data_IF_580316009376
#
_entry.id   IF_580316009376
#
_cell.length_a   1.000
_cell.length_b   1.000
_cell.length_c   1.000
_cell.angle_alpha   90.00
_cell.angle_beta   90.00
_cell.angle_gamma   90.00
#
_symmetry.space_group_name_H-M   'P 1'
#
loop_
_entity.id
_entity.type
_entity.pdbx_description
1 polymer ?
#
# COMPACT_ATOMS: atom_id res chain seq x y z
N UNK A 1 27.11 -2.83 11.92
CA UNK A 1 26.94 -3.42 13.37
C UNK A 1 25.16 -3.58 12.91
N UNK A 2 24.41 -2.37 13.36
CA UNK A 2 22.79 -2.70 13.56
C UNK A 2 22.20 -3.04 12.14
N UNK A 3 22.77 -3.08 10.99
CA UNK A 3 21.84 -3.75 9.72
C UNK A 3 22.18 -5.32 10.02
N UNK A 4 23.47 -5.51 10.37
CA UNK A 4 23.87 -7.04 10.56
C UNK A 4 22.65 -7.30 11.80
N UNK A 5 22.47 -6.74 12.67
CA UNK A 5 21.83 -7.46 13.62
C UNK A 5 20.49 -7.97 13.82
N UNK A 6 19.86 -6.67 12.62
CA UNK A 6 18.60 -6.82 12.49
C UNK A 6 17.96 -8.14 11.53
N UNK A 7 19.07 -8.19 10.50
CA UNK A 7 19.36 -9.51 9.57
C UNK A 7 19.11 -10.27 10.44
N UNK A 8 20.46 -10.93 11.73
CA UNK A 8 20.40 -11.85 11.87
C UNK A 8 19.05 -12.16 13.38
N UNK A 9 18.52 -11.33 13.41
CA UNK A 9 17.24 -11.70 14.25
C UNK A 9 16.06 -11.70 13.52
N UNK A 10 15.68 -11.37 12.53
CA UNK A 10 14.74 -11.54 11.36
C UNK A 10 15.31 -13.08 11.06
N UNK A 11 16.60 -13.89 10.59
CA UNK A 11 16.63 -15.10 10.38
C UNK A 11 16.82 -15.96 11.44
N UNK A 12 16.92 -15.29 12.52
CA UNK A 12 16.78 -16.50 13.99
C UNK A 12 15.38 -16.53 14.93
N UNK A 13 14.46 -15.29 13.96
CA UNK A 13 13.06 -15.24 14.08
C UNK A 13 12.24 -15.91 13.08
N UNK A 14 13.02 -16.62 12.16
CA UNK A 14 12.61 -17.41 10.72
C UNK A 14 12.55 -18.62 11.35
N UNK A 15 14.15 -18.27 11.53
CA UNK A 15 14.50 -20.47 12.13
C UNK A 15 14.03 -20.76 13.21
N UNK A 16 13.83 -20.47 13.99
CA UNK A 16 12.59 -20.68 15.50
C UNK A 16 11.42 -20.70 15.01
N UNK A 17 11.15 -20.12 14.04
CA UNK A 17 9.36 -20.61 13.60
C UNK A 17 9.57 -21.73 12.40
N UNK A 18 10.55 -21.90 11.87
CA UNK A 18 10.65 -23.15 10.89
C UNK A 18 10.58 -24.78 12.20
N UNK A 19 11.88 -24.27 12.72
CA UNK A 19 12.46 -25.32 13.69
C UNK A 19 11.10 -25.89 15.12
N UNK A 20 9.99 -24.74 15.43
CA UNK A 20 9.37 -24.97 16.51
C UNK A 20 7.97 -26.12 15.70
N UNK A 21 8.72 -27.70 15.87
CA UNK A 21 8.13 -29.17 16.11
C UNK A 21 7.46 -28.86 17.24
N UNK A 22 6.30 -28.43 17.38
CA UNK A 22 5.85 -28.57 18.52
C UNK A 22 5.91 -30.52 19.11
N UNK A 23 6.34 -30.25 19.91
CA UNK A 23 6.02 -31.59 21.08
C UNK A 23 4.87 -31.59 21.62
N UNK A 24 4.29 -33.21 21.06
CA UNK A 24 3.02 -34.08 21.36
C UNK A 24 1.72 -33.47 21.93
N UNK A 25 2.14 -32.03 22.46
CA UNK A 25 0.84 -31.65 22.69
C UNK A 25 0.01 -30.64 21.86
N UNK A 26 -0.82 -31.24 21.10
CA UNK A 26 -2.07 -31.17 20.64
C UNK A 26 -2.60 -29.59 21.39
N UNK A 27 -1.63 -28.16 20.28
CA UNK A 27 -2.25 -27.17 20.27
C UNK A 27 -3.74 -27.05 20.18
N UNK A 28 -4.39 -26.27 21.63
CA UNK A 28 -5.84 -26.31 21.66
C UNK A 28 -6.27 -25.40 20.30
N UNK A 29 -5.01 -24.79 19.33
CA UNK A 29 -5.56 -24.34 18.40
C UNK A 29 -4.91 -24.51 16.84
N UNK A 30 -5.87 -25.48 16.26
CA UNK A 30 -4.92 -26.01 14.77
C UNK A 30 -4.83 -25.44 14.02
N UNK A 31 -3.55 -24.75 13.91
CA UNK A 31 -3.64 -23.85 12.83
C UNK A 31 -3.98 -24.77 11.24
N UNK A 32 -3.63 -25.92 11.36
CA UNK A 32 -3.12 -26.16 9.67
C UNK A 32 -5.16 -26.57 9.18
N UNK A 33 -5.96 -26.41 10.09
CA UNK A 33 -7.12 -26.52 9.61
C UNK A 33 -7.51 -25.49 8.48
N UNK A 34 -8.55 -25.95 7.40
CA UNK A 34 -9.23 -25.03 7.14
C UNK A 34 -10.13 -23.93 8.17
N UNK A 35 -9.52 -22.55 7.31
CA UNK A 35 -10.36 -21.57 7.89
C UNK A 35 -10.83 -20.43 7.13
N UNK A 36 -12.12 -19.90 7.53
CA UNK A 36 -12.49 -18.88 6.29
C UNK A 36 -12.70 -17.78 7.82
N UNK A 37 -11.97 -16.37 7.41
CA UNK A 37 -12.22 -15.04 7.80
C UNK A 37 -12.41 -13.87 6.92
N UNK A 38 -12.89 -13.34 7.52
CA UNK A 38 -13.38 -11.69 7.29
C UNK A 38 -12.60 -11.20 8.31
N UNK A 39 -12.15 -9.69 7.82
CA UNK A 39 -11.38 -9.10 8.34
C UNK A 39 -11.43 -7.47 7.55
N UNK A 40 -10.61 -6.83 7.79
CA UNK A 40 -10.11 -5.15 7.45
C UNK A 40 -8.87 -5.30 7.07
N UNK A 41 -8.33 -4.38 6.29
CA UNK A 41 -7.13 -3.32 6.37
C UNK A 41 -6.89 -1.94 6.47
N UNK A 42 -6.13 -1.63 6.85
CA UNK A 42 -5.75 0.18 6.74
C UNK A 42 -3.77 -0.38 6.02
N UNK A 43 -4.14 0.33 5.01
CA UNK A 43 -2.44 0.77 4.69
C UNK A 43 -2.47 2.32 4.70
N UNK A 44 -1.42 2.45 4.42
CA UNK A 44 -0.68 4.33 4.52
C UNK A 44 -1.11 4.24 2.67
N UNK A 45 -0.86 5.76 2.43
CA UNK A 45 -0.52 5.51 0.77
C UNK A 45 0.65 5.03 0.71
N UNK A 46 1.28 5.31 -0.99
CA UNK A 46 2.33 5.38 -1.30
C UNK A 46 3.79 5.31 -0.39
N UNK A 47 5.02 5.09 -0.64
CA UNK A 47 5.74 4.76 0.25
C UNK A 47 6.84 6.39 0.36
N UNK A 48 6.40 6.64 -1.23
CA UNK A 48 6.66 8.03 -1.77
C UNK A 48 6.16 9.62 -0.98
N UNK A 49 4.85 9.27 -1.42
CA UNK A 49 3.68 9.89 -0.47
C UNK A 49 4.38 10.12 1.29
N UNK A 50 4.89 8.75 2.02
CA UNK A 50 5.21 9.00 3.65
C UNK A 50 6.74 9.64 3.59
N UNK A 51 7.45 9.23 2.30
CA UNK A 51 8.47 10.45 2.38
C UNK A 51 8.47 11.68 2.20
N UNK A 52 8.06 11.70 1.37
CA UNK A 52 7.19 13.61 1.24
C UNK A 52 6.75 13.86 2.41
N UNK A 53 5.54 13.41 3.63
CA UNK A 53 4.68 14.10 4.17
C UNK A 53 6.25 14.49 5.39
N UNK A 54 7.38 13.09 5.33
CA UNK A 54 8.26 13.07 6.48
C UNK A 54 9.19 14.23 6.09
N UNK A 55 9.64 14.97 4.79
CA UNK A 55 10.40 15.73 4.39
C UNK A 55 9.69 16.91 4.81
N UNK A 56 8.34 16.55 4.93
CA UNK A 56 7.72 18.40 4.93
C UNK A 56 7.93 18.82 6.18
N UNK A 57 7.48 17.37 7.60
CA UNK A 57 8.02 17.49 8.77
C UNK A 57 9.08 18.10 9.06
N UNK A 58 10.29 17.48 8.55
CA UNK A 58 11.62 17.82 8.97
C UNK A 58 12.20 19.41 9.01
N UNK A 59 11.30 19.61 7.33
CA UNK A 59 11.73 21.41 6.91
C UNK A 59 10.83 22.42 8.01
N UNK A 60 9.82 21.64 8.82
CA UNK A 60 9.36 23.15 9.91
C UNK A 60 9.62 22.78 11.19
N UNK A 61 10.24 21.77 11.37
CA UNK A 61 11.00 21.41 12.87
C UNK A 61 12.86 22.18 12.60
N UNK A 62 13.20 22.28 10.99
CA UNK A 62 14.36 22.97 10.76
C UNK A 62 13.89 24.26 10.39
N UNK A 63 14.03 25.29 11.59
CA UNK A 63 13.86 26.48 11.18
C UNK A 63 14.54 27.15 9.70
N UNK A 64 14.05 27.40 8.84
CA UNK A 64 14.92 27.94 7.69
C UNK A 64 15.40 27.73 6.55
N UNK A 65 14.70 26.07 6.68
CA UNK A 65 15.08 25.56 4.93
C UNK A 65 13.90 25.78 3.98
N UNK A 66 14.18 26.68 3.03
CA UNK A 66 13.40 26.88 1.88
C UNK A 66 12.58 25.73 1.27
N UNK A 67 11.78 24.81 1.92
CA UNK A 67 11.17 23.59 1.47
C UNK A 67 9.99 24.28 -0.07
N UNK A 68 10.33 23.88 -0.91
CA UNK A 68 9.50 24.06 -2.63
C UNK A 68 8.62 22.97 -2.06
N UNK A 69 7.49 22.71 -1.26
CA UNK A 69 6.28 22.24 -1.01
C UNK A 69 5.66 21.79 -2.84
N UNK A 70 5.66 20.16 -2.95
CA UNK A 70 5.61 19.50 -4.02
C UNK A 70 3.73 20.25 -4.31
N UNK A 71 3.90 20.65 -5.69
CA UNK A 71 2.16 20.64 -5.97
C UNK A 71 1.04 22.07 -5.39
N UNK A 72 2.12 23.03 -4.93
CA UNK A 72 1.63 24.21 -4.51
C UNK A 72 2.13 24.97 -5.06
N UNK A 73 1.32 26.05 -5.73
CA UNK A 73 1.54 27.75 -6.20
C UNK A 73 2.52 28.56 -5.23
N UNK A 74 3.39 29.28 -5.67
CA UNK A 74 4.27 30.29 -4.57
C UNK A 74 3.36 31.09 -3.67
N UNK A 75 1.65 31.45 -4.61
CA UNK A 75 0.88 32.29 -3.64
C UNK A 75 0.15 31.35 -2.42
N UNK A 76 0.21 29.77 -2.96
CA UNK A 76 -0.20 28.41 -1.61
C UNK A 76 1.05 28.29 -0.42
N UNK A 77 2.47 28.37 -0.73
CA UNK A 77 3.36 28.43 -0.21
C UNK A 77 3.43 28.99 1.02
N UNK A 78 3.24 30.62 0.19
CA UNK A 78 3.20 31.80 1.21
C UNK A 78 2.33 31.93 2.13
N UNK A 79 1.06 31.76 1.64
CA UNK A 79 -0.37 31.20 2.71
C UNK A 79 -0.03 30.34 3.68
N UNK A 80 0.34 28.95 3.44
CA UNK A 80 0.93 27.78 4.06
C UNK A 80 1.61 27.98 5.21
N UNK A 81 2.86 28.88 4.93
CA UNK A 81 3.90 29.49 5.42
C UNK A 81 3.40 30.84 6.44
N UNK A 82 2.72 31.60 6.64
CA UNK A 82 1.95 31.99 7.21
C UNK A 82 0.97 31.87 8.41
N UNK A 83 0.63 30.06 8.16
CA UNK A 83 -0.46 29.76 9.53
C UNK A 83 0.46 29.14 10.54
N UNK A 84 -0.44 28.95 11.61
CA UNK A 84 0.25 28.57 12.71
C UNK A 84 0.81 27.07 12.80
N UNK A 85 1.75 26.58 13.91
CA UNK A 85 2.07 25.56 13.86
C UNK A 85 1.36 24.16 13.80
N UNK A 86 0.11 24.81 14.55
CA UNK A 86 -0.94 23.35 15.21
C UNK A 86 -1.89 23.55 14.17
N UNK A 87 -2.03 24.34 13.04
CA UNK A 87 -2.46 24.21 12.07
C UNK A 87 -2.04 23.78 10.77
N UNK A 88 -1.03 24.28 10.52
CA UNK A 88 0.11 23.22 9.59
C UNK A 88 0.04 21.60 9.72
N UNK A 89 0.23 21.39 11.17
CA UNK A 89 0.05 20.00 12.09
C UNK A 89 -0.94 19.60 11.66
N UNK A 90 -1.93 20.35 11.77
CA UNK A 90 -3.63 19.71 11.17
C UNK A 90 -4.08 19.29 9.74
N UNK A 91 -3.40 20.12 8.89
CA UNK A 91 -3.06 19.50 7.34
C UNK A 91 -2.82 18.43 7.03
N UNK A 92 -1.14 18.63 7.63
CA UNK A 92 0.07 17.24 7.77
C UNK A 92 -1.16 16.18 8.10
N UNK A 93 -1.88 15.76 9.00
CA UNK A 93 -2.45 14.69 10.11
C UNK A 93 -3.95 14.31 9.12
N UNK A 94 -4.60 15.33 8.08
CA UNK A 94 -5.50 15.43 7.63
C UNK A 94 -5.32 14.85 6.13
N UNK A 95 -4.14 15.12 5.73
CA UNK A 95 -3.56 14.63 4.45
C UNK A 95 -3.03 12.85 4.74
N UNK A 96 -2.03 12.72 5.51
CA UNK A 96 -2.30 11.17 6.16
C UNK A 96 -3.80 10.20 6.28
N UNK A 97 -4.60 10.96 7.01
CA UNK A 97 -5.71 10.42 6.82
C UNK A 97 -5.98 10.35 5.42
N UNK A 98 -6.11 11.17 4.75
CA UNK A 98 -6.80 11.25 3.64
C UNK A 98 -6.10 10.84 2.93
N UNK A 99 -5.27 10.19 2.70
CA UNK A 99 -4.35 9.63 2.27
C UNK A 99 -4.38 8.23 2.28
N UNK A 100 -5.09 7.09 3.37
CA UNK A 100 -4.60 5.99 4.24
C UNK A 100 -5.72 5.10 3.11
N UNK A 101 -5.75 3.60 3.02
CA UNK A 101 -6.19 2.90 2.35
C UNK A 101 -6.96 2.46 3.20
N UNK A 102 -8.28 1.76 3.39
CA UNK A 102 -8.73 0.81 3.47
C UNK A 102 -9.53 -0.25 3.05
N UNK A 103 -9.79 -1.49 3.56
CA UNK A 103 -10.37 -2.61 2.59
C UNK A 103 -10.93 -3.54 3.56
N UNK A 104 -12.28 -4.25 3.35
CA UNK A 104 -12.68 -5.43 3.93
C UNK A 104 -12.15 -6.45 3.21
N UNK A 105 -11.43 -7.51 3.96
CA UNK A 105 -11.00 -8.59 3.51
C UNK A 105 -11.69 -10.08 3.78
N UNK A 106 -11.30 -10.59 2.98
CA UNK A 106 -11.56 -12.15 3.06
C UNK A 106 -10.24 -13.14 2.91
N UNK A 107 -10.40 -14.03 3.80
CA UNK A 107 -8.95 -14.87 3.38
C UNK A 107 -9.39 -16.02 4.19
N UNK A 108 -8.74 -17.20 3.35
CA UNK A 108 -8.88 -18.82 3.71
C UNK A 108 -7.49 -19.14 3.96
N UNK A 109 -7.46 -19.86 5.00
CA UNK A 109 -6.10 -20.61 5.50
C UNK A 109 -6.32 -22.10 5.10
N UNK A 110 -5.39 -22.49 4.87
CA UNK A 110 -5.54 -23.92 4.98
C UNK A 110 -3.72 -24.98 4.67
N UNK A 111 -3.37 -25.48 5.99
CA UNK A 111 -2.26 -26.03 5.86
C UNK A 111 -1.61 -24.83 6.02
N UNK A 112 -0.27 -25.19 4.81
CA UNK A 112 0.53 -23.90 4.68
C UNK A 112 -0.05 -22.67 3.51
N UNK A 113 -1.20 -23.13 3.00
CA UNK A 113 -1.76 -22.20 2.05
C UNK A 113 -2.36 -21.05 2.78
N UNK A 114 -2.20 -19.90 2.11
CA UNK A 114 -3.04 -18.43 2.56
C UNK A 114 -3.99 -17.94 1.13
N UNK A 115 -5.13 -17.87 0.93
CA UNK A 115 -5.61 -16.55 -0.05
C UNK A 115 -6.44 -15.76 0.76
N UNK A 116 -6.39 -14.53 -0.20
CA UNK A 116 -7.12 -13.36 0.28
C UNK A 116 -7.91 -12.79 -0.79
N UNK A 117 -9.04 -12.50 -0.47
CA UNK A 117 -9.59 -11.06 -1.24
C UNK A 117 -9.97 -9.58 -0.92
N UNK A 118 -9.39 -8.60 -1.03
CA UNK A 118 -9.63 -7.46 -0.70
C UNK A 118 -10.12 -6.19 -1.34
N UNK A 119 -11.61 -5.82 -0.98
CA UNK A 119 -12.41 -4.95 -1.39
C UNK A 119 -11.80 -3.40 -1.16
N UNK A 120 -10.58 -2.97 -1.10
CA UNK A 120 -10.02 -1.39 -0.85
C UNK A 120 -11.31 -0.35 -1.69
N UNK A 121 -11.34 0.71 -0.74
CA UNK A 121 -11.61 1.64 -1.18
C UNK A 121 -10.66 3.01 -1.05
N UNK A 122 -10.31 3.73 -1.60
CA UNK A 122 -9.11 4.52 -1.54
C UNK A 122 -9.97 5.89 -1.70
N UNK A 123 -9.75 6.16 -0.33
CA UNK A 123 -10.32 7.83 0.17
C UNK A 123 -10.16 8.84 -1.10
N UNK A 124 -10.89 9.75 -1.47
CA UNK A 124 -10.78 10.51 -1.99
C UNK A 124 -10.10 11.91 -2.15
N UNK A 125 -8.83 10.86 -3.34
CA UNK A 125 -7.86 12.30 -3.39
C UNK A 125 -8.13 14.05 -3.74
N UNK A 126 -7.95 14.57 -3.05
CA UNK A 126 -8.61 15.92 -3.80
C UNK A 126 -7.54 16.21 -5.15
N UNK A 127 -6.32 15.30 -5.19
CA UNK A 127 -4.77 15.39 -6.16
C UNK A 127 -5.33 14.44 -7.37
N UNK A 128 -6.21 13.47 -7.23
CA UNK A 128 -7.33 12.85 -8.73
C UNK A 128 -7.70 13.64 -9.28
N UNK A 129 -7.97 14.43 -9.47
CA UNK A 129 -9.10 14.99 -10.39
C UNK A 129 -10.27 14.88 -9.94
N UNK A 130 -11.28 14.54 -8.69
CA UNK A 130 -12.26 14.35 -7.77
C UNK A 130 -12.81 12.48 -7.84
N UNK A 131 -11.96 11.59 -8.16
CA UNK A 131 -12.09 10.53 -9.13
C UNK A 131 -12.09 9.89 -7.61
N UNK A 132 -12.78 8.63 -7.95
CA UNK A 132 -13.19 7.69 -6.58
C UNK A 132 -12.73 6.51 -7.51
N UNK A 133 -11.77 5.59 -6.27
CA UNK A 133 -11.10 4.31 -6.72
C UNK A 133 -11.63 3.03 -6.35
N UNK A 134 -12.23 1.88 -6.58
CA UNK A 134 -12.24 1.06 -6.29
C UNK A 134 -11.06 -0.32 -6.38
N UNK A 135 -10.88 -1.09 -5.67
CA UNK A 135 -10.04 -1.77 -5.85
C UNK A 135 -10.03 -2.93 -5.47
N UNK A 136 -10.40 -4.26 -6.48
CA UNK A 136 -10.78 -5.33 -5.93
C UNK A 136 -9.27 -6.48 -6.05
N UNK A 137 -8.45 -7.00 -5.29
CA UNK A 137 -7.01 -7.42 -4.81
C UNK A 137 -7.41 -9.27 -4.84
N UNK A 138 -7.21 -9.88 -5.52
CA UNK A 138 -7.32 -11.34 -5.12
C UNK A 138 -5.85 -11.93 -4.88
N UNK A 139 -5.31 -12.52 -4.20
CA UNK A 139 -4.06 -13.14 -4.00
C UNK A 139 -4.14 -14.31 -3.07
N UNK A 140 -3.22 -14.91 -3.77
CA UNK A 140 -3.07 -16.53 -2.97
C UNK A 140 -1.32 -16.68 -2.78
N UNK A 141 -0.95 -17.42 -1.88
CA UNK A 141 0.14 -17.61 -1.39
C UNK A 141 0.24 -18.91 -0.09
N UNK A 142 1.73 -18.49 -0.01
CA UNK A 142 2.34 -19.30 1.44
C UNK A 142 2.15 -18.83 3.02
N UNK A 143 2.37 -19.37 4.26
CA UNK A 143 2.23 -19.27 5.04
C UNK A 143 3.24 -20.48 6.09
N UNK A 144 3.54 -19.72 7.37
CA UNK A 144 3.56 -21.17 8.51
C UNK A 144 2.77 -20.88 9.14
N UNK A 145 2.22 -22.19 9.46
CA UNK A 145 0.63 -22.35 10.26
C UNK A 145 1.46 -22.40 11.71
N UNK A 146 1.45 -21.23 12.29
CA UNK A 146 1.90 -20.65 13.75
C UNK A 146 1.23 -19.68 14.50
N UNK A 147 1.47 -19.29 15.67
CA UNK A 147 0.82 -18.01 16.09
C UNK A 147 1.38 -16.60 16.04
N UNK A 148 2.61 -17.19 15.40
CA UNK A 148 3.58 -15.90 14.98
C UNK A 148 3.29 -16.86 13.49
N UNK A 149 2.61 -16.03 12.13
CA UNK A 149 2.19 -16.05 11.20
C UNK A 149 3.03 -15.25 9.94
N UNK A 150 4.06 -15.31 9.71
CA UNK A 150 4.84 -14.93 8.52
C UNK A 150 3.93 -15.70 7.43
N UNK A 151 3.78 -14.34 6.10
CA UNK A 151 3.48 -14.58 5.15
C UNK A 151 3.25 -14.28 3.72
N UNK A 152 3.42 -15.03 2.68
CA UNK A 152 3.54 -14.36 0.98
C UNK A 152 2.66 -14.24 0.18
N UNK A 153 2.28 -13.39 -0.09
CA UNK A 153 0.92 -13.85 -1.17
C UNK A 153 1.45 -12.61 -2.75
N UNK A 154 1.40 -13.61 -3.69
CA UNK A 154 1.11 -13.00 -4.78
C UNK A 154 -0.13 -13.09 -5.63
N UNK A 155 -0.54 -11.85 -6.40
CA UNK A 155 -2.00 -12.14 -7.23
C UNK A 155 -2.27 -11.03 -8.21
N UNK A 156 -3.56 -11.33 -8.39
CA UNK A 156 -4.45 -9.75 -9.30
C UNK A 156 -4.87 -8.85 -8.60
N UNK A 157 -4.96 -7.64 -9.30
CA UNK A 157 -6.19 -6.27 -9.22
C UNK A 157 -6.66 -6.08 -9.82
N UNK A 158 -7.62 -5.61 -9.76
CA UNK A 158 -8.88 -5.23 -10.48
C UNK A 158 -9.30 -3.71 -10.12
N UNK A 159 -8.41 -2.46 -10.94
CA UNK A 159 -9.14 -0.81 -10.48
C UNK A 159 -9.98 -0.53 -11.08
N UNK A 160 -11.01 -0.06 -10.52
CA UNK A 160 -12.67 0.76 -10.47
C UNK A 160 -12.27 2.28 -10.90
N UNK A 161 -11.92 2.50 -11.97
CA UNK A 161 -12.02 4.20 -11.47
C UNK A 161 -13.13 5.32 -12.25
N UNK A 162 -13.86 6.19 -11.27
CA UNK A 162 -14.90 6.66 -11.94
C UNK A 162 -14.62 8.36 -11.75
N UNK A 163 -14.79 8.83 -13.00
CA UNK A 163 -14.07 10.39 -13.12
C UNK A 163 -15.47 11.39 -12.97
N UNK A 164 -15.28 12.27 -12.60
CA UNK A 164 -16.75 13.29 -12.34
C UNK A 164 -17.01 13.54 -13.58
N UNK A 165 -16.11 13.71 -14.69
CA UNK A 165 -16.36 14.29 -16.50
C UNK A 165 -15.96 12.79 -16.86
N UNK A 166 -15.99 12.94 -18.23
CA UNK A 166 -15.78 11.80 -19.03
C UNK A 166 -13.91 11.84 -19.69
N UNK A 167 -13.30 11.04 -18.95
CA UNK A 167 -11.99 10.61 -19.44
C UNK A 167 -11.22 11.40 -20.61
N UNK A 168 -11.66 11.41 -21.51
CA UNK A 168 -11.50 12.08 -22.62
C UNK A 168 -11.56 13.90 -22.31
N UNK A 169 -12.18 14.52 -21.68
CA UNK A 169 -12.53 15.60 -21.34
C UNK A 169 -10.93 15.94 -20.14
N UNK A 170 -10.30 14.99 -19.55
CA UNK A 170 -9.55 15.51 -18.26
C UNK A 170 -7.83 15.15 -18.99
N UNK A 171 -7.44 16.26 -19.60
CA UNK A 171 -5.93 16.60 -20.31
C UNK A 171 -4.75 15.81 -19.74
N UNK A 172 -4.76 15.64 -18.12
CA UNK A 172 -3.51 14.78 -17.25
C UNK A 172 -3.94 13.03 -17.49
N UNK A 173 -5.11 12.93 -18.23
CA UNK A 173 -5.57 11.53 -18.02
C UNK A 173 -5.64 11.06 -19.60
N UNK A 174 -5.45 12.05 -20.35
CA UNK A 174 -5.49 11.69 -22.07
C UNK A 174 -4.37 10.30 -22.47
N UNK A 175 -3.14 10.06 -22.36
CA UNK A 175 -2.69 8.87 -22.16
C UNK A 175 -3.39 7.43 -22.13
N UNK A 176 -4.63 7.48 -21.33
CA UNK A 176 -5.25 6.48 -20.82
C UNK A 176 -6.35 6.14 -22.39
N UNK A 177 -6.50 6.92 -23.34
CA UNK A 177 -7.32 7.01 -24.23
C UNK A 177 -6.55 6.29 -25.35
N UNK A 178 -5.65 6.61 -25.50
CA UNK A 178 -4.46 6.18 -26.15
C UNK A 178 -4.25 5.20 -26.10
N UNK A 179 -4.00 4.30 -24.82
CA UNK A 179 -3.82 2.70 -24.29
C UNK A 179 -5.29 2.17 -24.99
N UNK A 180 -6.33 2.30 -25.27
CA UNK A 180 -7.74 1.90 -25.81
C UNK A 180 -8.23 1.12 -25.05
N UNK A 181 -8.15 0.23 -23.99
CA UNK A 181 -8.30 -0.50 -23.44
C UNK A 181 -9.37 -0.17 -22.46
N UNK A 182 -10.31 -0.63 -21.42
CA UNK A 182 -10.78 -0.30 -20.64
C UNK A 182 -11.45 0.62 -19.89
N UNK A 183 -11.61 2.05 -21.01
CA UNK A 183 -12.20 3.28 -20.86
C UNK A 183 -13.36 3.11 -21.55
N UNK A 184 -14.31 3.32 -20.79
CA UNK A 184 -16.50 4.07 -21.41
C UNK A 184 -16.46 4.98 -20.60
N UNK A 185 -16.71 6.10 -21.25
CA UNK A 185 -17.36 7.32 -20.88
C UNK A 185 -15.93 8.35 -19.58
N UNK A 186 -16.57 7.70 -18.28
CA UNK A 186 -16.37 8.21 -17.45
C UNK A 186 -16.15 7.37 -16.38
N UNK A 187 -15.78 5.96 -17.15
CA UNK A 187 -15.09 5.15 -16.33
C UNK A 187 -14.26 3.97 -16.73
N UNK A 188 -13.19 3.48 -15.90
CA UNK A 188 -11.69 3.37 -16.46
C UNK A 188 -11.68 1.76 -15.99
N UNK A 189 -11.50 0.59 -16.47
CA UNK A 189 -11.13 -0.42 -15.42
C UNK A 189 -9.27 -0.88 -16.20
N UNK A 190 -8.65 -1.49 -14.98
CA UNK A 190 -7.34 -1.86 -15.14
C UNK A 190 -6.69 -2.87 -14.48
N UNK A 191 -6.44 -3.59 -14.72
CA UNK A 191 -5.69 -5.31 -14.51
C UNK A 191 -4.56 -4.82 -14.44
N UNK A 192 -3.95 -4.93 -12.74
CA UNK A 192 -2.83 -4.98 -12.27
C UNK A 192 -2.24 -6.35 -11.47
N UNK A 193 -1.05 -5.91 -10.82
CA UNK A 193 -0.33 -7.16 -10.08
C UNK A 193 0.07 -6.67 -8.83
N UNK A 194 -0.19 -7.33 -7.51
CA UNK A 194 0.19 -7.32 -6.30
C UNK A 194 1.08 -8.18 -5.89
N UNK A 195 1.87 -7.80 -4.51
CA UNK A 195 2.78 -9.02 -3.94
C UNK A 195 2.87 -8.43 -2.55
N UNK A 196 2.39 -9.15 -1.42
CA UNK A 196 2.62 -9.09 -0.20
C UNK A 196 3.30 -9.99 0.62
N UNK A 197 3.84 -9.16 1.48
CA UNK A 197 4.64 -10.19 2.13
C UNK A 197 4.23 -9.22 3.79
N UNK A 198 4.00 -10.47 4.83
CA UNK A 198 2.97 -9.76 6.04
C UNK A 198 3.71 -10.81 7.03
N UNK A 199 3.35 -10.43 8.69
CA UNK A 199 3.45 -11.32 9.37
C UNK A 199 2.19 -10.74 10.64
N UNK A 200 1.59 -11.74 10.56
CA UNK A 200 0.20 -12.00 11.65
C UNK A 200 0.85 -12.64 12.97
N UNK A 201 0.44 -11.84 13.99
CA UNK A 201 0.09 -12.68 14.88
C UNK A 201 -1.50 -13.50 15.03
N UNK A 202 -1.42 -14.76 15.27
CA UNK A 202 -2.55 -15.59 15.21
C UNK A 202 -3.09 -16.15 16.63
N UNK A 203 -4.27 -15.46 16.86
CA UNK A 203 -4.70 -16.01 18.22
C UNK A 203 -6.11 -16.70 18.28
N UNK A 204 -5.66 -17.99 17.92
CA UNK A 204 -6.77 -18.39 17.72
C UNK A 204 -8.20 -18.10 16.57
N UNK A 205 -9.25 -17.55 16.91
CA UNK A 205 -9.93 -17.05 15.99
C UNK A 205 -9.96 -15.41 15.68
N UNK A 206 -8.41 -14.94 15.92
CA UNK A 206 -8.37 -13.79 15.67
C UNK A 206 -7.14 -14.03 14.96
N UNK A 207 -6.60 -13.01 14.28
CA UNK A 207 -5.56 -12.49 13.96
C UNK A 207 -4.86 -10.94 13.64
N UNK A 208 -3.97 -10.26 13.87
CA UNK A 208 -3.38 -8.78 13.62
C UNK A 208 -2.32 -9.05 13.35
N UNK A 209 -2.27 -8.66 12.18
CA UNK A 209 -0.15 -8.06 11.34
C UNK A 209 -0.35 -6.93 10.38
N UNK A 210 1.28 -6.68 10.75
CA UNK A 210 1.68 -6.03 10.03
C UNK A 210 1.91 -6.47 8.36
N UNK A 211 2.02 -5.83 7.28
CA UNK A 211 2.20 -5.90 6.31
C UNK A 211 2.87 -5.16 5.23
N UNK A 212 3.35 -5.74 4.02
CA UNK A 212 4.11 -4.62 2.92
C UNK A 212 3.39 -5.45 1.94
N UNK A 213 2.98 -4.26 0.75
CA UNK A 213 2.40 -4.75 -0.19
C UNK A 213 2.92 -3.76 -1.05
N UNK A 214 3.62 -4.30 -2.53
CA UNK A 214 3.89 -4.09 -3.79
C UNK A 214 2.70 -4.12 -4.64
N UNK A 215 2.60 -3.04 -4.98
CA UNK A 215 1.21 -2.91 -6.19
C UNK A 215 1.25 -1.88 -7.52
N UNK A 216 1.17 -3.02 -8.56
CA UNK A 216 1.52 -2.36 -9.48
C UNK A 216 -0.21 -2.28 -10.11
N UNK A 217 -0.90 -1.10 -9.82
CA UNK A 217 -2.55 -1.04 -9.73
C UNK A 217 -3.26 -0.80 -11.05
N UNK A 218 -2.04 -0.36 -12.52
CA UNK A 218 -2.12 -0.25 -13.76
C UNK A 218 -0.94 -0.61 -14.41
N UNK A 219 -0.93 -1.08 -15.14
CA UNK A 219 0.35 -1.38 -16.22
C UNK A 219 0.70 -0.61 -17.28
N UNK A 220 -0.24 -0.10 -17.50
CA UNK A 220 0.01 1.17 -18.39
C UNK A 220 0.35 2.21 -17.82
N UNK A 221 -0.12 2.50 -16.67
CA UNK A 221 -0.18 3.66 -15.98
C UNK A 221 1.70 3.66 -15.26
N UNK A 222 2.29 2.55 -15.22
CA UNK A 222 3.50 1.65 -14.63
C UNK A 222 4.16 2.16 -15.96
N UNK A 223 4.23 1.54 -16.95
CA UNK A 223 4.83 1.89 -18.85
C UNK A 223 4.64 3.39 -18.61
N UNK A 224 3.97 4.01 -18.43
CA UNK A 224 3.73 5.72 -18.55
C UNK A 224 4.87 6.32 -17.85
N UNK A 225 4.44 6.13 -16.45
CA UNK A 225 5.67 6.27 -15.27
C UNK A 225 7.29 6.00 -15.80
N UNK A 226 7.70 4.74 -16.08
CA UNK A 226 9.05 4.22 -16.54
C UNK A 226 9.49 4.86 -18.00
N UNK A 227 8.31 4.88 -19.26
CA UNK A 227 8.86 5.98 -19.74
C UNK A 227 9.19 7.03 -19.76
N UNK A 228 8.61 8.09 -18.78
CA UNK A 228 9.35 9.38 -18.37
C UNK A 228 10.42 9.38 -17.72
N UNK A 229 10.26 8.95 -16.96
CA UNK A 229 11.33 8.64 -16.05
C UNK A 229 12.90 8.23 -16.83
N UNK A 230 12.63 7.04 -17.38
CA UNK A 230 13.95 6.48 -18.05
C UNK A 230 14.29 7.78 -19.01
N UNK A 231 13.48 8.72 -19.51
CA UNK A 231 13.38 10.01 -20.79
C UNK A 231 14.70 10.77 -19.47
N UNK A 232 14.45 10.76 -18.54
CA UNK A 232 15.60 11.71 -17.81
C UNK A 232 16.38 11.35 -16.97
N UNK A 233 17.46 11.27 -18.29
CA UNK A 233 19.54 10.45 -18.23
C UNK A 233 20.22 10.94 -16.85
N UNK A 234 19.17 11.94 -16.14
CA UNK A 234 20.16 12.73 -14.52
C UNK A 234 19.49 11.90 -13.60
N UNK A 235 18.53 10.53 -13.88
CA UNK A 235 17.73 10.25 -12.64
C UNK A 235 17.54 8.74 -13.14
N UNK A 236 18.32 8.16 -13.76
CA UNK A 236 17.33 6.80 -13.98
C UNK A 236 17.68 5.85 -12.17
N UNK A 237 18.78 6.08 -11.76
CA UNK A 237 19.16 4.92 -10.54
C UNK A 237 17.90 5.86 -9.11
N UNK A 238 17.71 6.85 -9.27
CA UNK A 238 16.47 7.76 -8.38
C UNK A 238 14.80 7.71 -9.27
N UNK A 239 15.04 7.03 -10.62
CA UNK A 239 13.62 6.54 -10.94
C UNK A 239 12.92 5.31 -10.95
N UNK A 240 14.13 4.35 -10.46
CA UNK A 240 13.70 2.89 -10.29
C UNK A 240 13.16 3.16 -8.48
N UNK A 241 13.77 3.61 -7.67
CA UNK A 241 13.39 4.07 -6.39
C UNK A 241 12.09 4.88 -6.08
N UNK A 242 12.31 5.43 -7.10
CA UNK A 242 11.01 6.39 -7.34
C UNK A 242 9.27 5.39 -7.35
N UNK A 243 9.75 5.17 -8.93
CA UNK A 243 8.71 3.51 -9.18
C UNK A 243 8.62 2.46 -8.07
N UNK A 244 10.03 2.03 -7.20
CA UNK A 244 9.41 1.35 -6.33
C UNK A 244 8.77 2.07 -5.21
N UNK A 245 8.74 3.12 -4.97
CA UNK A 245 8.22 4.02 -3.66
C UNK A 245 6.93 3.83 -3.95
N UNK A 246 6.47 4.56 -4.95
CA UNK A 246 4.94 4.52 -5.88
C UNK A 246 4.12 3.90 -5.95
N UNK A 247 4.60 2.56 -5.89
CA UNK A 247 3.86 1.21 -6.00
C UNK A 247 4.64 0.62 -4.35
N UNK A 248 5.03 1.25 -3.20
CA UNK A 248 5.17 0.10 -2.39
C UNK A 248 4.32 0.93 -1.16
N UNK A 249 3.79 -0.12 -0.67
CA UNK A 249 2.68 0.64 0.36
C UNK A 249 2.83 -0.63 2.34
N UNK A 250 2.92 -0.05 3.37
CA UNK A 250 2.32 -0.56 4.34
C UNK A 250 1.05 -0.55 5.39
N UNK A 251 1.08 -1.34 5.96
CA UNK A 251 -0.02 -1.31 6.33
C UNK A 251 -0.38 -2.44 7.18
N UNK A 252 -1.85 -2.84 7.99
CA UNK A 252 -2.05 -3.56 9.42
C UNK A 252 -3.44 -4.46 8.91
N UNK A 253 -3.52 -5.59 9.22
CA UNK A 253 -4.41 -6.26 8.81
C UNK A 253 -4.88 -6.90 10.02
N UNK A 254 -6.75 -7.31 10.13
CA UNK A 254 -7.21 -7.51 10.79
C UNK A 254 -7.92 -8.60 10.57
N UNK A 255 -8.15 -9.91 11.54
CA UNK A 255 -9.55 -10.73 10.82
C UNK A 255 -9.55 -11.78 11.68
N UNK A 256 -11.05 -12.21 11.96
CA UNK A 256 -12.06 -12.89 12.63
C UNK A 256 -12.06 -14.11 11.52
N UNK A 257 -11.57 -15.65 12.40
CA UNK A 257 -11.86 -16.49 11.85
C UNK A 257 -13.22 -17.64 12.52
N UNK A 258 -13.71 -18.41 11.29
CA UNK A 258 -14.94 -19.07 11.63
C UNK A 258 -14.59 -20.67 11.20
#
# INVERSE_FOLDING_TARGET
>A
MRKLLVILSMITVFAFSVNAKAGDTKPKWDENKFQFGIGATISTGNLLGVIETGKMIDAENKSGTDYSYPGMTKEQADAYNDLSKNMKTAIWVSNIFASMEYAIQTRILWNVLIAHADLGFLPMESSNNGRFDMVLGVNAGIRAPFFIMPYVTAGVNFTFSFYPDKVANIASESWKINSGFGVVDNFVFRPGINFVAGLDLKLGKFSIGGFYKYIIKDFDEFNYMYEQFKNDATRFDSAVGLIFSSQSKFGVAVSFYF
#
